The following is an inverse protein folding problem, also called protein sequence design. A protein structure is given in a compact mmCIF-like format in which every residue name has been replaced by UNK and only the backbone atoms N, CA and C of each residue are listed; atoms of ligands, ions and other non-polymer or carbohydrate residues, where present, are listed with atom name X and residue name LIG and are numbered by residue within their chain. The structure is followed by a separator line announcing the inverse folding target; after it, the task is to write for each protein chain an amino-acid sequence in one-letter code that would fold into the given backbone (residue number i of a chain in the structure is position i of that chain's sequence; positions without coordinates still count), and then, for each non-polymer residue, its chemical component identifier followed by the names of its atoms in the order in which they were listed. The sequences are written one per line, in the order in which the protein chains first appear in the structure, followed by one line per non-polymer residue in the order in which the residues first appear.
data_IF_867585672757
#
_entry.id   IF_867585672757
#
_cell.length_a   1.000
_cell.length_b   1.000
_cell.length_c   1.000
_cell.angle_alpha   90.00
_cell.angle_beta   90.00
_cell.angle_gamma   90.00
#
_symmetry.space_group_name_H-M   'P 1'
#
loop_
_entity.id
_entity.type
_entity.pdbx_description
1 polymer ?
#
# COMPACT_ATOMS: atom_id res chain seq x y z
N UNK A 1 -34.54 3.72 9.74
CA UNK A 1 -33.96 2.87 11.12
C UNK A 1 -32.26 2.38 10.79
N UNK A 2 -31.61 3.43 12.01
CA UNK A 2 -30.12 3.18 11.38
C UNK A 2 -30.24 2.04 12.77
N UNK A 3 -29.54 1.11 11.71
CA UNK A 3 -28.55 0.08 12.66
C UNK A 3 -26.97 0.18 12.22
N UNK A 4 -26.98 0.37 13.60
CA UNK A 4 -25.35 0.29 14.48
C UNK A 4 -24.15 -0.71 14.07
N UNK A 5 -23.25 -0.54 13.19
CA UNK A 5 -21.63 -0.73 13.29
C UNK A 5 -21.99 -2.02 14.21
N UNK A 6 -21.28 -3.15 13.59
CA UNK A 6 -21.06 -4.22 14.49
C UNK A 6 -19.52 -4.56 13.82
N UNK A 7 -18.27 -4.37 14.18
CA UNK A 7 -16.96 -4.97 13.91
C UNK A 7 -17.38 -6.44 14.23
N UNK A 8 -17.53 -7.52 13.93
CA UNK A 8 -17.27 -8.59 14.26
C UNK A 8 -15.88 -8.96 14.26
N UNK A 9 -15.64 -10.14 15.38
CA UNK A 9 -13.98 -10.74 15.30
C UNK A 9 -13.76 -10.84 13.63
N UNK A 10 -14.25 -11.02 13.15
CA UNK A 10 -14.32 -11.12 11.77
C UNK A 10 -13.92 -10.13 10.52
N UNK A 11 -13.60 -8.51 11.22
CA UNK A 11 -13.71 -7.97 10.19
C UNK A 11 -12.15 -7.51 10.60
N UNK A 12 -11.39 -6.67 9.23
CA UNK A 12 -10.35 -6.64 8.55
C UNK A 12 -9.97 -5.37 8.02
N UNK A 13 -8.87 -4.65 8.12
CA UNK A 13 -8.54 -3.41 7.53
C UNK A 13 -8.55 -3.71 5.69
N UNK A 14 -9.55 -3.59 4.91
CA UNK A 14 -9.52 -3.61 3.59
C UNK A 14 -9.12 -2.65 2.89
N UNK A 15 -8.65 -2.81 1.76
CA UNK A 15 -8.15 -2.03 0.41
C UNK A 15 -8.75 -2.40 -0.66
N UNK A 16 -9.02 -1.86 -1.29
CA UNK A 16 -8.91 -1.57 -2.69
C UNK A 16 -8.31 -0.73 -3.00
N UNK A 17 -7.20 -0.99 -4.61
CA UNK A 17 -6.31 -0.47 -5.23
C UNK A 17 -6.75 -0.19 -6.65
N UNK A 18 -7.38 0.71 -6.84
CA UNK A 18 -7.61 1.34 -8.75
C UNK A 18 -6.71 1.84 -9.37
N UNK A 19 -5.56 0.63 -10.44
CA UNK A 19 -4.86 1.62 -10.96
C UNK A 19 -5.19 2.50 -12.25
N UNK A 20 -5.60 3.32 -12.76
CA UNK A 20 -6.23 3.66 -13.98
C UNK A 20 -4.73 4.41 -14.84
N UNK A 21 -5.86 4.32 -16.48
CA UNK A 21 -4.96 4.52 -17.37
C UNK A 21 -4.33 6.23 -17.61
N UNK A 22 -4.89 7.00 -16.54
CA UNK A 22 -4.25 8.14 -16.59
C UNK A 22 -4.59 8.85 -15.12
N UNK A 23 -3.77 10.00 -14.53
CA UNK A 23 -4.51 10.69 -13.57
C UNK A 23 -5.77 11.96 -13.81
N UNK A 24 -6.43 11.81 -14.82
CA UNK A 24 -7.86 12.21 -14.86
C UNK A 24 -8.81 11.53 -15.08
N UNK A 25 -8.70 10.33 -15.53
CA UNK A 25 -9.54 8.86 -14.78
C UNK A 25 -9.72 8.26 -13.40
N UNK A 26 -8.07 8.59 -12.56
CA UNK A 26 -7.94 8.42 -11.22
C UNK A 26 -8.76 9.22 -10.67
N UNK A 27 -8.80 11.07 -10.84
CA UNK A 27 -9.87 12.20 -10.17
C UNK A 27 -11.11 11.78 -10.05
N UNK A 28 -11.59 11.15 -11.38
CA UNK A 28 -13.02 10.88 -11.93
C UNK A 28 -13.36 9.85 -10.91
N UNK A 29 -12.75 8.95 -10.88
CA UNK A 29 -13.12 7.65 -9.59
C UNK A 29 -12.70 8.29 -7.78
N UNK A 30 -12.01 9.00 -7.76
CA UNK A 30 -11.54 9.13 -6.94
C UNK A 30 -12.68 10.17 -6.29
N UNK A 31 -13.10 11.15 -6.97
CA UNK A 31 -14.01 11.88 -7.06
C UNK A 31 -15.45 11.45 -6.95
N UNK A 32 -15.96 10.25 -7.52
CA UNK A 32 -16.72 9.67 -7.73
C UNK A 32 -17.17 8.54 -6.25
N UNK A 33 -15.79 8.05 -5.33
CA UNK A 33 -15.76 7.33 -4.33
C UNK A 33 -16.20 8.47 -3.77
N UNK A 34 -15.96 9.64 -3.62
CA UNK A 34 -15.56 10.48 -2.35
C UNK A 34 -17.70 11.18 -2.55
N UNK A 35 -17.78 11.40 -3.66
CA UNK A 35 -19.37 12.23 -3.73
C UNK A 35 -20.20 10.92 -3.37
N UNK A 36 -20.17 9.43 -3.93
CA UNK A 36 -21.29 8.64 -3.28
C UNK A 36 -20.77 8.76 -1.61
N UNK A 37 -19.76 8.86 -0.99
CA UNK A 37 -19.85 8.86 0.72
C UNK A 37 -20.31 9.89 1.22
N UNK A 38 -20.28 10.95 0.30
CA UNK A 38 -20.46 12.05 0.94
C UNK A 38 -22.22 12.11 1.09
N UNK A 39 -22.99 11.96 0.31
CA UNK A 39 -24.27 11.63 -0.17
C UNK A 39 -24.78 10.64 0.70
N UNK A 40 -24.39 9.53 1.26
CA UNK A 40 -24.55 8.42 1.98
C UNK A 40 -24.80 9.25 3.42
N UNK A 41 -23.53 10.52 3.54
CA UNK A 41 -23.27 10.72 4.78
C UNK A 41 -24.50 12.39 5.17
N UNK A 42 -24.81 12.23 4.32
CA UNK A 42 -25.97 13.46 4.18
C UNK A 42 -27.83 13.09 3.32
N UNK A 43 -27.60 11.28 3.64
CA UNK A 43 -28.88 10.69 3.75
C UNK A 43 -29.69 10.93 2.36
N UNK A 44 -28.86 11.04 1.17
CA UNK A 44 -29.02 11.49 -0.25
C UNK A 44 -29.12 10.01 -0.71
N UNK A 45 -28.49 9.42 -0.46
CA UNK A 45 -28.49 7.51 -0.75
C UNK A 45 -28.39 6.71 0.31
N UNK A 46 -28.49 5.43 0.24
CA UNK A 46 -27.76 4.15 0.97
C UNK A 46 -27.35 2.67 0.45
N UNK A 47 -26.43 2.42 0.92
CA UNK A 47 -26.08 1.08 0.74
C UNK A 47 -25.64 0.10 1.59
N UNK A 48 -25.57 -1.35 1.51
CA UNK A 48 -25.78 -2.16 2.58
C UNK A 48 -23.96 -2.14 2.65
N UNK A 49 -23.77 -1.90 4.06
CA UNK A 49 -22.63 -1.64 4.72
C UNK A 49 -22.36 -2.00 6.29
N UNK A 50 -21.60 -2.56 6.73
CA UNK A 50 -21.27 -2.74 8.07
C UNK A 50 -20.27 -1.96 8.64
N UNK A 51 -19.79 -0.71 8.11
CA UNK A 51 -18.63 0.08 8.95
C UNK A 51 -19.09 1.44 8.47
N UNK A 52 -18.24 2.14 9.26
CA UNK A 52 -18.77 3.52 9.37
C UNK A 52 -18.19 4.48 8.46
N UNK A 53 -18.75 5.58 7.83
CA UNK A 53 -18.46 6.48 6.85
C UNK A 53 -17.30 7.30 7.12
N UNK A 54 -16.67 7.31 9.01
CA UNK A 54 -16.22 8.18 9.41
C UNK A 54 -14.47 7.79 9.53
N UNK A 55 -14.63 6.61 9.30
CA UNK A 55 -13.28 5.72 9.16
C UNK A 55 -13.04 4.64 8.19
N UNK A 56 -14.05 5.21 6.97
CA UNK A 56 -13.56 4.72 5.25
C UNK A 56 -12.79 6.26 5.14
N UNK A 57 -11.54 5.88 4.01
CA UNK A 57 -10.31 6.22 3.89
C UNK A 57 -10.29 6.47 2.39
N UNK A 58 -10.38 7.35 1.37
CA UNK A 58 -9.95 7.37 0.19
C UNK A 58 -9.04 8.18 -0.48
N UNK A 59 -7.83 7.88 -1.29
CA UNK A 59 -6.99 8.48 -1.27
C UNK A 59 -6.58 8.78 -2.63
N UNK A 60 -5.55 9.62 -2.76
CA UNK A 60 -5.48 9.56 -4.70
C UNK A 60 -4.03 9.76 -5.01
N UNK A 61 -3.05 8.87 -5.38
CA UNK A 61 -1.81 9.08 -5.60
C UNK A 61 -1.50 8.93 -7.02
N UNK A 62 -1.22 9.95 -7.77
CA UNK A 62 -0.79 10.10 -9.63
C UNK A 62 -2.22 9.31 -9.99
N UNK A 63 -2.25 8.11 -10.87
CA UNK A 63 -2.99 7.55 -11.40
C UNK A 63 -4.10 6.13 -10.40
N UNK A 64 -3.28 6.61 -9.23
CA UNK A 64 -4.14 5.58 -8.25
C UNK A 64 -4.93 6.28 -7.33
N UNK A 65 -5.91 5.33 -7.07
CA UNK A 65 -6.79 5.66 -5.79
C UNK A 65 -7.43 4.37 -5.18
N UNK A 66 -7.05 4.67 -4.09
CA UNK A 66 -6.81 3.66 -2.96
C UNK A 66 -8.23 4.18 -1.86
N UNK A 67 -9.37 3.01 -1.58
CA UNK A 67 -10.41 2.83 -0.92
C UNK A 67 -9.99 2.05 0.71
N UNK A 68 -9.72 2.70 1.70
CA UNK A 68 -9.50 1.42 3.18
C UNK A 68 -10.75 1.57 4.16
N UNK A 69 -11.07 0.77 4.51
CA UNK A 69 -12.22 0.35 5.54
C UNK A 69 -11.87 -0.65 6.38
N UNK A 70 -12.71 -0.90 7.50
CA UNK A 70 -12.22 -1.83 8.52
C UNK A 70 -14.22 -2.14 8.20
N UNK A 71 -13.57 -3.57 8.12
CA UNK A 71 -15.12 -4.19 7.81
C UNK A 71 -15.21 -5.93 7.53
N UNK A 72 -16.52 -6.62 7.44
CA UNK A 72 -16.49 -8.28 7.09
C UNK A 72 -16.48 -8.04 5.84
N UNK A 73 -16.16 -7.55 4.85
CA UNK A 73 -16.10 -7.41 3.72
C UNK A 73 -16.79 -6.92 2.40
N UNK A 74 -17.88 -5.88 2.96
CA UNK A 74 -18.78 -4.88 2.43
C UNK A 74 -18.69 -3.99 1.78
N UNK A 75 -17.53 -4.27 0.62
CA UNK A 75 -16.96 -3.22 -0.21
C UNK A 75 -17.05 -3.50 -1.51
N UNK A 76 -18.03 -4.30 -1.78
CA UNK A 76 -18.40 -4.33 -3.29
C UNK A 76 -18.88 -3.02 -4.07
N UNK A 77 -20.28 -1.91 -3.35
CA UNK A 77 -20.74 -0.88 -3.78
C UNK A 77 -19.28 -0.12 -4.42
N UNK A 78 -18.39 -0.28 -3.70
CA UNK A 78 -16.81 0.71 -3.93
C UNK A 78 -16.48 0.00 -4.89
N UNK A 79 -16.59 -1.38 -5.16
CA UNK A 79 -15.68 -1.89 -5.81
C UNK A 79 -16.05 -1.66 -7.27
N UNK A 80 -17.49 -2.38 -7.47
CA UNK A 80 -18.35 -1.65 -8.82
C UNK A 80 -18.84 -0.41 -9.05
N UNK A 81 -18.25 0.50 -8.37
CA UNK A 81 -18.25 1.88 -8.25
C UNK A 81 -16.70 2.40 -9.38
N UNK A 82 -15.52 1.68 -8.75
CA UNK A 82 -14.49 1.49 -9.77
C UNK A 82 -13.81 1.24 -10.34
N UNK A 83 -14.82 0.52 -10.65
CA UNK A 83 -14.84 -0.96 -11.83
C UNK A 83 -15.12 0.14 -12.89
N UNK A 84 -15.95 0.74 -12.71
CA UNK A 84 -17.04 1.56 -13.84
C UNK A 84 -15.96 2.66 -14.65
N UNK A 85 -15.17 2.67 -14.12
CA UNK A 85 -13.91 4.12 -14.63
C UNK A 85 -12.84 3.12 -15.77
N UNK A 86 -13.31 2.06 -15.55
CA UNK A 86 -12.63 0.86 -16.20
C UNK A 86 -10.12 1.12 -15.94
N UNK A 87 -10.47 0.41 -14.55
CA UNK A 87 -9.30 0.31 -14.43
C UNK A 87 -8.28 -0.52 -14.96
N UNK A 88 -7.09 -0.29 -15.27
CA UNK A 88 -6.30 -1.21 -15.67
C UNK A 88 -6.00 -2.11 -14.85
N UNK A 89 -6.17 -2.20 -13.13
CA UNK A 89 -5.69 -2.94 -12.08
C UNK A 89 -6.69 -2.62 -11.16
N UNK A 90 -7.96 -3.72 -11.00
CA UNK A 90 -8.47 -3.50 -10.00
C UNK A 90 -8.12 -4.70 -8.71
N UNK A 91 -7.61 -4.71 -7.55
CA UNK A 91 -7.04 -5.28 -6.97
C UNK A 91 -7.82 -4.72 -4.95
N UNK A 92 -7.95 -6.24 -4.43
CA UNK A 92 -8.45 -6.13 -3.05
C UNK A 92 -7.28 -6.80 -2.27
N UNK A 93 -7.32 -5.83 -0.66
CA UNK A 93 -5.98 -6.95 0.31
C UNK A 93 -7.03 -6.53 1.34
N UNK A 94 -6.49 -7.77 2.12
CA UNK A 94 -6.55 -7.30 3.85
C UNK A 94 -5.18 -6.94 4.52
N UNK A 95 -5.64 -6.01 5.03
CA UNK A 95 -4.39 -5.75 6.35
C UNK A 95 -3.69 -5.11 5.00
N UNK A 96 -3.67 -4.34 4.37
CA UNK A 96 -2.61 -3.22 3.09
C UNK A 96 -1.75 -2.41 3.77
N UNK A 97 -0.20 -2.75 3.76
CA UNK A 97 0.60 -1.92 4.22
C UNK A 97 1.40 -1.39 2.50
N UNK A 98 1.71 -0.08 3.03
CA UNK A 98 3.35 0.62 1.70
C UNK A 98 4.16 0.71 2.64
N UNK A 99 4.93 0.29 2.23
CA UNK A 99 6.72 0.33 3.38
C UNK A 99 7.63 1.26 2.13
N UNK A 100 8.07 2.49 2.72
CA UNK A 100 9.46 2.50 2.44
C UNK A 100 10.71 1.51 2.78
N UNK A 101 11.16 1.18 2.32
CA UNK A 101 12.76 0.63 2.51
C UNK A 101 14.02 1.40 2.00
N UNK A 102 14.59 1.30 3.05
CA UNK A 102 16.14 2.13 2.98
C UNK A 102 16.97 1.11 3.43
N UNK A 103 18.23 1.14 2.35
CA UNK A 103 19.44 0.50 2.74
C UNK A 103 20.17 1.34 2.31
N UNK A 104 20.83 1.68 3.60
CA UNK A 104 22.46 2.88 3.83
C UNK A 104 23.60 1.67 3.68
N UNK A 105 24.22 2.63 2.41
CA UNK A 105 25.69 1.76 2.74
C UNK A 105 26.77 2.81 2.22
N UNK A 106 28.30 2.65 2.26
CA UNK A 106 29.19 3.61 2.61
C UNK A 106 29.12 4.59 1.40
N UNK A 107 29.78 5.52 1.54
CA UNK A 107 29.54 6.71 -0.14
C UNK A 107 29.93 5.84 -0.90
N UNK A 108 29.54 6.36 -2.70
CA UNK A 108 30.11 6.22 -3.54
C UNK A 108 29.46 4.79 -4.02
N UNK A 109 29.00 3.70 -3.17
CA UNK A 109 28.23 2.77 -3.38
C UNK A 109 27.17 2.85 -4.39
N UNK A 110 27.47 2.35 -5.67
CA UNK A 110 26.49 2.23 -6.43
C UNK A 110 25.83 0.97 -6.85
N UNK A 111 24.20 1.22 -7.42
CA UNK A 111 23.72 -0.23 -7.96
C UNK A 111 24.24 -1.57 -8.03
N UNK A 112 25.23 -0.93 -8.97
CA UNK A 112 26.27 -2.15 -9.79
C UNK A 112 27.08 -2.69 -8.27
N UNK A 113 27.66 -1.91 -7.53
CA UNK A 113 28.92 -2.33 -6.63
C UNK A 113 28.34 -2.33 -5.45
N UNK A 114 27.29 -2.32 -4.83
CA UNK A 114 26.48 -2.87 -3.74
C UNK A 114 26.71 -4.47 -3.47
N UNK A 115 26.22 -5.45 -5.02
CA UNK A 115 26.72 -6.36 -4.32
C UNK A 115 27.69 -7.13 -3.65
N UNK A 116 29.13 -6.34 -4.12
CA UNK A 116 30.05 -7.02 -3.23
C UNK A 116 30.26 -6.67 -1.94
N UNK A 117 29.75 -5.81 -1.50
CA UNK A 117 29.47 -5.72 0.08
C UNK A 117 28.48 -6.18 1.05
N UNK A 118 27.33 -6.53 0.26
CA UNK A 118 26.29 -6.95 0.71
C UNK A 118 26.31 -8.36 1.17
N UNK A 119 25.64 -8.62 2.37
CA UNK A 119 26.09 -10.30 2.96
C UNK A 119 24.87 -10.56 2.14
N UNK A 120 25.19 -12.49 2.50
CA UNK A 120 24.27 -12.99 1.14
C UNK A 120 22.66 -12.98 1.29
N UNK A 121 22.22 -12.78 2.35
CA UNK A 121 21.15 -12.43 2.90
C UNK A 121 20.34 -11.29 2.60
N UNK A 122 20.78 -10.19 2.63
CA UNK A 122 20.60 -8.51 2.13
C UNK A 122 21.10 -8.50 0.80
N UNK A 123 22.08 -9.29 0.22
CA UNK A 123 21.77 -8.88 -0.86
C UNK A 123 20.92 -9.68 -1.62
N UNK A 124 20.26 -11.04 -1.35
CA UNK A 124 19.42 -11.63 -1.97
C UNK A 124 17.65 -11.06 -1.90
N UNK A 125 17.60 -10.17 -0.48
CA UNK A 125 16.35 -8.84 -0.66
C UNK A 125 16.89 -7.90 -1.53
N UNK A 126 17.59 -7.32 -1.98
CA UNK A 126 18.62 -6.11 -2.60
C UNK A 126 18.16 -6.31 -3.85
N UNK A 127 18.11 -7.61 -4.56
CA UNK A 127 18.08 -8.04 -5.67
C UNK A 127 16.44 -8.50 -6.00
N UNK A 128 15.75 -8.58 -4.99
CA UNK A 128 14.62 -9.12 -5.17
C UNK A 128 14.05 -7.53 -5.56
N UNK A 129 14.08 -6.55 -4.64
CA UNK A 129 13.45 -5.28 -4.77
C UNK A 129 13.86 -4.54 -5.66
N UNK A 130 14.98 -4.62 -6.55
CA UNK A 130 15.21 -3.84 -7.57
C UNK A 130 14.58 -4.27 -8.94
N UNK A 131 14.00 -6.03 -8.88
CA UNK A 131 13.05 -6.26 -9.88
C UNK A 131 11.86 -6.29 -9.85
N UNK A 132 11.55 -5.97 -8.63
CA UNK A 132 9.75 -5.40 -8.30
C UNK A 132 9.36 -3.76 -7.90
N UNK A 133 10.70 -2.98 -7.76
CA UNK A 133 10.50 -2.05 -7.28
C UNK A 133 11.42 -1.01 -8.28
N UNK A 134 10.90 0.35 -8.44
CA UNK A 134 12.19 1.46 -9.25
C UNK A 134 12.49 1.61 -8.00
N UNK A 135 13.88 1.81 -7.52
CA UNK A 135 14.76 2.82 -6.53
C UNK A 135 14.98 4.00 -7.36
N UNK A 136 15.13 4.83 -6.13
CA UNK A 136 15.39 5.85 -5.80
C UNK A 136 16.75 5.83 -5.49
N UNK A 137 17.91 6.81 -5.70
CA UNK A 137 19.45 6.26 -5.24
C UNK A 137 19.29 8.11 -4.24
N UNK A 138 20.09 8.41 -2.73
CA UNK A 138 19.99 9.25 -2.57
C UNK A 138 21.41 9.56 -2.12
N UNK A 139 22.34 10.80 -2.11
CA UNK A 139 23.41 10.92 -1.62
C UNK A 139 23.53 11.68 -0.39
N UNK A 140 23.57 11.05 1.28
CA UNK A 140 23.16 11.66 2.30
C UNK A 140 25.14 11.82 2.71
N UNK A 141 25.70 13.00 2.94
CA UNK A 141 26.99 13.35 3.37
C UNK A 141 27.94 12.21 3.08
N UNK A 142 28.09 11.15 4.07
CA UNK A 142 28.97 10.13 3.61
C UNK A 142 28.27 8.71 3.47
N UNK A 143 27.17 8.61 3.01
CA UNK A 143 26.24 7.84 2.64
C UNK A 143 25.92 7.35 1.77
N UNK A 144 25.51 6.32 1.23
CA UNK A 144 24.29 6.10 0.08
C UNK A 144 23.14 5.63 0.32
N UNK A 145 22.01 5.82 -0.08
CA UNK A 145 20.76 5.59 0.60
C UNK A 145 20.12 4.98 -0.75
N UNK A 146 19.66 3.90 -0.97
CA UNK A 146 18.46 3.28 -1.71
C UNK A 146 17.17 3.43 -1.05
N UNK A 147 16.48 3.76 -1.39
CA UNK A 147 14.88 3.78 -1.48
C UNK A 147 13.69 3.25 -2.24
N UNK A 148 13.45 1.87 -1.78
CA UNK A 148 12.52 1.53 -2.30
C UNK A 148 11.25 1.73 -1.97
N UNK A 149 9.79 1.39 -2.70
CA UNK A 149 8.86 1.39 -2.32
C UNK A 149 7.86 0.19 -2.46
N UNK A 150 7.25 -0.56 -1.44
CA UNK A 150 6.95 -1.75 -1.58
C UNK A 150 5.61 -1.87 -0.95
N UNK A 151 4.53 -2.27 -2.01
CA UNK A 151 3.00 -2.15 -0.85
C UNK A 151 2.77 -3.71 -0.80
N UNK A 152 1.68 -4.42 -0.28
CA UNK A 152 1.11 -5.58 -0.66
C UNK A 152 0.16 -5.98 1.27
N UNK A 153 -0.37 -6.94 0.99
CA UNK A 153 -1.00 -7.48 1.80
C UNK A 153 -0.06 -7.73 2.88
N UNK A 154 -0.06 -7.91 4.46
CA UNK A 154 0.76 -8.53 5.09
C UNK A 154 2.07 -8.72 5.09
N UNK A 155 2.72 -7.44 4.56
CA UNK A 155 4.27 -7.42 3.80
C UNK A 155 5.27 -7.36 4.73
N UNK A 156 4.91 -7.23 6.06
CA UNK A 156 5.58 -6.84 7.10
C UNK A 156 4.74 -6.85 8.68
N UNK A 157 5.99 -7.60 9.31
CA UNK A 157 5.40 -8.39 10.91
C UNK A 157 5.80 -6.99 11.56
N UNK A 158 5.56 -7.08 12.77
CA UNK A 158 5.86 -6.53 14.09
C UNK A 158 7.02 -6.73 15.16
N UNK A 159 7.48 -8.29 14.48
CA UNK A 159 8.70 -9.06 14.64
C UNK A 159 9.86 -8.23 13.63
N UNK A 160 9.82 -7.76 12.89
CA UNK A 160 11.16 -6.95 11.99
C UNK A 160 11.16 -7.62 10.63
N UNK A 161 10.06 -8.12 10.22
CA UNK A 161 10.40 -9.67 8.78
C UNK A 161 9.34 -9.02 7.95
N UNK A 162 10.10 -8.57 6.74
CA UNK A 162 9.58 -8.44 5.54
C UNK A 162 9.09 -9.75 4.31
N UNK A 163 8.18 -9.70 4.07
CA UNK A 163 7.83 -10.48 2.94
C UNK A 163 8.05 -10.14 1.60
N UNK A 164 8.67 -10.63 0.71
CA UNK A 164 8.13 -10.34 -0.72
C UNK A 164 8.31 -11.42 -1.62
N UNK A 165 7.20 -11.33 -2.43
CA UNK A 165 6.85 -12.92 -2.93
C UNK A 165 6.67 -13.88 -1.51
N UNK A 166 7.07 -15.22 -2.09
CA UNK A 166 7.04 -16.53 -1.07
C UNK A 166 8.27 -16.09 0.04
N UNK A 167 9.23 -15.07 0.08
CA UNK A 167 10.32 -15.15 1.38
C UNK A 167 10.44 -14.03 2.28
N UNK A 168 10.69 -14.72 2.70
CA UNK A 168 11.01 -13.55 4.51
C UNK A 168 12.33 -13.16 4.76
N UNK A 169 12.36 -12.43 5.05
CA UNK A 169 13.64 -11.36 5.59
C UNK A 169 13.95 -10.68 6.95
N UNK A 170 13.88 -10.92 7.81
CA UNK A 170 14.68 -10.49 9.75
C UNK A 170 14.99 -9.38 9.15
N UNK A 171 14.75 -8.12 8.43
CA UNK A 171 15.21 -6.55 8.72
C UNK A 171 15.81 -6.01 9.50
N UNK A 172 15.23 -6.18 10.59
CA UNK A 172 15.21 -5.59 11.96
C UNK A 172 16.66 -5.88 12.79
N UNK A 173 17.25 -7.47 11.97
CA UNK A 173 18.46 -7.74 12.47
C UNK A 173 19.68 -7.08 11.66
N UNK A 174 19.44 -6.15 10.85
CA UNK A 174 20.41 -5.38 10.04
C UNK A 174 20.34 -4.21 9.99
N UNK A 175 22.17 -3.93 10.50
CA UNK A 175 21.94 -2.00 11.08
C UNK A 175 22.00 -1.05 9.87
N UNK A 176 21.87 -1.51 8.81
CA UNK A 176 22.17 -0.72 7.54
C UNK A 176 20.80 -1.16 6.61
N UNK A 177 19.65 -1.65 7.39
CA UNK A 177 18.22 -1.55 6.92
C UNK A 177 17.03 -0.77 7.48
N UNK A 178 16.07 0.12 7.24
CA UNK A 178 15.32 0.59 7.66
C UNK A 178 13.93 0.41 7.15
N UNK A 179 12.83 0.39 7.71
CA UNK A 179 11.18 0.09 7.08
C UNK A 179 10.50 1.12 8.12
N UNK A 180 9.60 1.93 6.77
CA UNK A 180 8.97 2.76 7.31
C UNK A 180 7.50 2.48 6.96
N UNK A 181 6.56 2.31 7.30
CA UNK A 181 4.90 2.55 7.06
C UNK A 181 4.72 3.74 6.50
N UNK A 182 3.69 3.50 5.51
CA UNK A 182 3.63 4.94 5.20
C UNK A 182 1.89 5.49 4.53
#
# INVERSE_FOLDING_TARGET
MKVNFRPSSHSEDYTILGVFPDKKIARLAYNAVRRLLRDVRNGKTDFSRDWSLDEATVRLRGNRVLFSVYTAGYIETIRALLEKYEPEILEEYTNYQELEIRLTLPSQVSIKTAPLILPKEQLALFRQLLKICKVTTKREKKQTVFIFRYFGEEIYTSEGVITIGSKEYPVDQWDNWEIYLL
#
